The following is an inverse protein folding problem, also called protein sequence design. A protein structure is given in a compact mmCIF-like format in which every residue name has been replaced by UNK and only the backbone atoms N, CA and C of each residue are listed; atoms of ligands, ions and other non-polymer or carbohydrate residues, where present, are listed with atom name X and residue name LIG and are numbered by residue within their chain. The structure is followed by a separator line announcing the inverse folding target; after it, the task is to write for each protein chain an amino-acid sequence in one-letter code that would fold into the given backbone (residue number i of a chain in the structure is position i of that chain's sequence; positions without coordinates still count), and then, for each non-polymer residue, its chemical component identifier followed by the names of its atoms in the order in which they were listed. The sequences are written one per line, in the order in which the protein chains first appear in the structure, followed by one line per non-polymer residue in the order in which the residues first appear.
data_IF_987804220107
#
_entry.id   IF_987804220107
#
_cell.length_a   1.000
_cell.length_b   1.000
_cell.length_c   1.000
_cell.angle_alpha   90.00
_cell.angle_beta   90.00
_cell.angle_gamma   90.00
#
_symmetry.space_group_name_H-M   'P 1'
#
loop_
_entity.id
_entity.type
_entity.pdbx_description
1 polymer ?
#
# COMPACT_ATOMS: atom_id res chain seq x y z
N UNK A 1 24.19 -11.81 29.48
CA UNK A 1 23.10 -10.23 28.81
C UNK A 1 22.82 -9.55 29.49
N UNK A 2 23.13 -8.04 29.51
CA UNK A 2 22.42 -7.05 30.43
C UNK A 2 20.96 -6.86 29.96
N UNK A 3 20.12 -6.56 30.67
CA UNK A 3 18.75 -6.74 31.07
C UNK A 3 18.02 -5.91 29.90
N UNK A 4 18.47 -4.27 29.25
CA UNK A 4 18.33 -3.85 28.18
C UNK A 4 18.49 -4.43 26.78
N UNK A 5 19.77 -4.78 26.86
CA UNK A 5 20.24 -5.72 25.54
C UNK A 5 18.75 -7.13 25.34
N UNK A 6 18.57 -7.46 26.02
CA UNK A 6 17.73 -8.82 26.57
C UNK A 6 16.60 -8.60 26.00
N UNK A 7 16.10 -7.09 26.42
CA UNK A 7 14.51 -6.67 26.03
C UNK A 7 14.70 -6.26 24.51
N UNK A 8 15.31 -5.48 23.95
CA UNK A 8 15.44 -5.15 22.50
C UNK A 8 15.61 -6.72 21.75
N UNK A 9 16.64 -7.54 22.22
CA UNK A 9 16.66 -8.88 21.54
C UNK A 9 15.42 -9.44 21.82
N UNK A 10 14.42 -9.66 22.54
CA UNK A 10 13.13 -10.49 22.38
C UNK A 10 12.31 -9.52 22.27
N UNK A 11 12.20 -8.26 21.64
CA UNK A 11 11.43 -7.59 21.39
C UNK A 11 11.38 -7.69 19.80
N UNK A 12 12.50 -7.64 18.97
CA UNK A 12 12.93 -7.81 18.02
C UNK A 12 12.34 -8.96 17.36
N UNK A 13 12.81 -9.88 18.60
CA UNK A 13 12.35 -11.57 17.84
C UNK A 13 11.21 -11.65 17.75
N UNK A 14 10.08 -11.56 18.84
CA UNK A 14 8.15 -11.22 18.65
C UNK A 14 8.51 -10.69 17.48
N UNK A 15 8.59 -9.48 17.20
CA UNK A 15 7.62 -8.77 16.21
C UNK A 15 7.99 -9.80 15.09
N UNK A 16 9.09 -10.31 14.94
CA UNK A 16 9.34 -10.81 13.34
C UNK A 16 8.90 -12.25 13.49
N UNK A 17 8.75 -12.61 14.40
CA UNK A 17 8.10 -14.13 14.52
C UNK A 17 6.60 -13.81 14.19
N UNK A 18 5.93 -12.89 14.76
CA UNK A 18 4.85 -12.74 14.40
C UNK A 18 4.64 -11.87 13.39
N UNK A 19 4.96 -11.34 12.84
CA UNK A 19 5.06 -10.73 11.29
C UNK A 19 5.20 -11.69 10.38
N UNK A 20 6.29 -12.77 10.50
CA UNK A 20 6.35 -13.44 9.65
C UNK A 20 4.86 -15.23 10.00
N UNK A 21 4.61 -15.51 10.77
CA UNK A 21 3.96 -15.92 11.00
C UNK A 21 2.17 -15.82 10.33
N UNK A 22 2.05 -14.37 10.68
CA UNK A 22 0.95 -13.41 10.32
C UNK A 22 0.92 -13.20 8.41
N UNK A 23 2.36 -13.06 8.01
CA UNK A 23 2.22 -12.86 6.69
C UNK A 23 2.38 -14.54 5.67
N UNK A 24 2.65 -15.59 6.49
CA UNK A 24 2.04 -17.02 5.99
C UNK A 24 1.06 -17.42 6.31
N UNK A 25 0.27 -17.14 7.26
CA UNK A 25 -1.19 -17.03 7.23
C UNK A 25 -2.13 -16.24 6.11
N UNK A 26 -1.71 -15.45 6.24
CA UNK A 26 -2.03 -13.84 4.61
C UNK A 26 -1.98 -15.04 3.35
N UNK A 27 -0.77 -15.52 3.03
CA UNK A 27 0.18 -16.44 1.70
C UNK A 27 -1.05 -17.27 1.67
N UNK A 28 -1.62 -18.27 2.75
CA UNK A 28 -1.89 -19.41 2.52
C UNK A 28 -3.95 -18.75 2.68
N UNK A 29 -4.14 -17.84 3.08
CA UNK A 29 -5.41 -17.79 2.88
C UNK A 29 -5.98 -16.88 1.39
N UNK A 30 -4.65 -16.67 0.72
CA UNK A 30 -4.83 -15.55 -0.50
C UNK A 30 -5.84 -15.89 -1.40
N UNK A 31 -5.74 -17.53 -1.87
CA UNK A 31 -6.67 -17.50 -3.19
C UNK A 31 -8.28 -17.69 -2.40
N UNK A 32 -8.28 -17.97 -0.79
CA UNK A 32 -9.69 -17.76 -0.81
C UNK A 32 -10.46 -16.43 -0.53
N UNK A 33 -9.59 -15.52 -0.26
CA UNK A 33 -9.56 -14.42 0.06
C UNK A 33 -9.49 -13.67 -1.72
N UNK A 34 -9.35 -13.49 -2.33
CA UNK A 34 -9.38 -13.40 -3.53
C UNK A 34 -10.52 -13.05 -4.31
N UNK A 35 -11.39 -14.76 -4.21
CA UNK A 35 -13.01 -15.02 -4.14
C UNK A 35 -13.55 -14.37 -3.76
N UNK A 36 -13.63 -13.92 -2.58
CA UNK A 36 -14.64 -13.22 -1.51
C UNK A 36 -14.28 -11.56 -2.10
N UNK A 37 -12.97 -11.56 -2.04
CA UNK A 37 -13.10 -10.03 -2.37
C UNK A 37 -13.61 -9.15 -3.75
N UNK A 38 -12.94 -10.25 -4.58
CA UNK A 38 -13.31 -9.71 -6.15
C UNK A 38 -14.79 -9.25 -6.19
N UNK A 39 -15.26 -9.97 -5.55
CA UNK A 39 -16.96 -9.17 -5.81
C UNK A 39 -17.50 -8.11 -5.42
N UNK A 40 -16.80 -7.75 -4.62
CA UNK A 40 -17.04 -6.33 -3.68
C UNK A 40 -16.51 -5.13 -4.92
N UNK A 41 -17.30 -3.58 -4.44
CA UNK A 41 -16.57 -2.65 -5.98
C UNK A 41 -15.91 -1.73 -4.58
N UNK A 42 -14.86 -1.48 -5.75
CA UNK A 42 -13.55 -1.43 -6.12
C UNK A 42 -13.23 -0.49 -4.82
N UNK A 43 -13.47 0.34 -4.06
CA UNK A 43 -13.28 0.98 -3.48
C UNK A 43 -13.08 0.38 -1.67
N UNK A 44 -14.07 -0.93 -1.78
CA UNK A 44 -13.80 -1.64 -0.73
C UNK A 44 -12.98 -2.93 -0.96
N UNK A 45 -12.61 -3.50 -2.42
CA UNK A 45 -11.52 -4.18 -2.65
C UNK A 45 -10.19 -3.24 -2.01
N UNK A 46 -10.01 -1.63 -2.64
CA UNK A 46 -8.89 -1.33 -1.86
C UNK A 46 -8.53 -1.43 -0.66
N UNK A 47 -9.18 -1.24 -0.09
CA UNK A 47 -9.25 -1.20 1.43
C UNK A 47 -8.91 -2.21 2.36
N UNK A 48 -9.76 -3.49 1.22
CA UNK A 48 -9.19 -4.72 2.17
C UNK A 48 -7.66 -5.21 1.80
N UNK A 49 -7.22 -4.89 0.47
CA UNK A 49 -6.21 -5.41 0.13
C UNK A 49 -4.59 -4.12 0.85
N UNK A 50 -5.27 -3.69 0.99
CA UNK A 50 -4.34 -2.28 1.98
C UNK A 50 -4.29 -2.94 3.35
N UNK A 51 -5.37 -3.49 3.85
CA UNK A 51 -5.72 -3.85 4.81
C UNK A 51 -4.91 -5.30 5.24
N UNK A 52 -4.86 -6.50 4.45
CA UNK A 52 -4.19 -7.49 4.30
C UNK A 52 -3.08 -6.89 4.54
N UNK A 53 -2.27 -6.30 3.50
CA UNK A 53 -1.29 -6.12 3.59
C UNK A 53 -0.45 -5.72 4.63
N UNK A 54 -1.27 -4.44 5.43
CA UNK A 54 -0.64 -3.94 6.68
C UNK A 54 -0.80 -5.11 8.40
N UNK A 55 -1.79 -5.80 7.69
CA UNK A 55 -2.46 -6.82 9.39
C UNK A 55 -1.00 -7.41 9.59
N UNK A 56 0.05 -8.23 8.94
CA UNK A 56 1.37 -8.59 9.53
C UNK A 56 1.89 -7.57 10.49
N UNK A 57 2.00 -6.52 10.09
CA UNK A 57 3.19 -5.16 10.50
C UNK A 57 2.27 -5.29 11.62
N UNK A 58 0.95 -4.31 11.52
CA UNK A 58 0.15 -3.59 12.67
C UNK A 58 0.16 -4.97 13.82
N UNK A 59 -0.54 -6.08 13.54
CA UNK A 59 -0.59 -6.89 14.56
C UNK A 59 0.58 -7.23 15.39
N UNK A 60 1.74 -7.85 14.60
CA UNK A 60 3.27 -8.04 15.49
C UNK A 60 3.54 -6.86 16.33
N UNK A 61 3.00 -5.64 15.39
CA UNK A 61 3.45 -4.14 16.80
C UNK A 61 2.96 -4.53 18.38
N UNK A 62 1.21 -5.08 17.88
CA UNK A 62 0.47 -4.76 18.90
C UNK A 62 1.00 -5.82 19.81
N UNK A 63 1.57 -6.93 19.31
CA UNK A 63 2.08 -8.06 20.44
C UNK A 63 3.25 -7.86 20.80
N UNK A 64 4.15 -7.18 20.32
CA UNK A 64 5.30 -6.95 20.62
C UNK A 64 5.23 -5.79 21.86
N UNK A 65 4.35 -4.59 21.45
CA UNK A 65 4.09 -3.68 22.51
C UNK A 65 3.30 -4.22 23.93
N UNK A 66 2.19 -5.53 23.55
CA UNK A 66 1.96 -6.11 24.71
C UNK A 66 3.12 -7.16 25.15
N UNK A 67 4.23 -7.46 25.01
CA UNK A 67 5.44 -8.19 25.13
C UNK A 67 6.06 -7.21 25.92
N UNK A 68 6.82 -6.53 25.72
CA UNK A 68 6.98 -5.31 26.47
C UNK A 68 6.69 -4.76 27.47
N UNK A 69 5.54 -4.58 27.58
CA UNK A 69 4.61 -4.37 29.19
C UNK A 69 4.76 -5.27 30.12
N UNK A 70 4.69 -6.40 29.40
CA UNK A 70 4.97 -8.20 30.57
C UNK A 70 6.36 -7.96 30.87
N UNK A 71 7.19 -8.05 29.79
CA UNK A 71 8.72 -8.31 30.24
C UNK A 71 9.16 -6.79 31.32
N UNK A 72 8.63 -5.81 31.33
CA UNK A 72 9.02 -4.68 32.09
C UNK A 72 8.84 -5.46 33.47
N UNK A 73 7.04 -6.05 33.50
CA UNK A 73 6.22 -5.86 35.24
C UNK A 73 6.71 -7.36 35.53
N UNK A 74 7.25 -8.28 34.45
CA UNK A 74 7.51 -9.90 35.03
C UNK A 74 9.32 -10.29 35.06
N UNK A 75 9.63 -9.63 33.98
CA UNK A 75 11.68 -9.83 34.28
C UNK A 75 12.22 -9.26 35.68
N UNK A 76 13.15 -9.80 36.19
CA UNK A 76 14.05 -9.59 37.35
C UNK A 76 14.87 -9.23 36.59
N UNK A 77 15.31 -7.66 36.97
CA UNK A 77 16.57 -6.95 36.57
C UNK A 77 17.66 -7.56 36.53
N UNK A 78 18.01 -8.06 37.49
CA UNK A 78 19.34 -8.84 37.67
C UNK A 78 20.02 -10.20 37.26
N UNK A 79 18.83 -10.52 36.64
CA UNK A 79 19.66 -12.01 36.42
C UNK A 79 20.38 -11.91 35.13
N UNK A 80 21.70 -11.99 34.82
CA UNK A 80 22.53 -12.58 33.82
C UNK A 80 22.42 -13.69 32.96
N UNK A 81 21.28 -13.52 31.89
CA UNK A 81 20.93 -14.88 31.12
C UNK A 81 21.94 -15.30 29.74
N UNK A 82 22.52 -16.36 29.40
CA UNK A 82 23.54 -16.23 28.26
C UNK A 82 22.00 -17.42 27.48
N UNK A 83 22.05 -15.90 25.98
CA UNK A 83 21.09 -16.38 25.12
C UNK A 83 22.09 -17.79 24.40
N UNK A 84 21.31 -18.63 24.10
CA UNK A 84 21.33 -19.35 22.68
C UNK A 84 21.45 -18.94 21.06
N UNK A 85 22.05 -19.72 20.42
CA UNK A 85 22.38 -18.89 18.78
C UNK A 85 20.76 -18.62 18.30
N UNK A 86 19.64 -19.21 18.50
CA UNK A 86 18.31 -18.61 17.88
C UNK A 86 18.01 -17.59 17.79
N UNK A 87 17.90 -17.08 19.13
CA UNK A 87 17.61 -15.31 18.99
C UNK A 87 18.64 -14.22 17.89
N UNK A 88 19.60 -15.04 17.30
CA UNK A 88 20.79 -14.43 16.70
C UNK A 88 20.37 -14.38 15.51
N UNK A 89 19.65 -15.61 15.28
CA UNK A 89 19.27 -15.80 13.44
C UNK A 89 17.70 -15.32 13.79
N UNK A 90 17.31 -14.98 14.42
CA UNK A 90 15.45 -14.64 14.08
C UNK A 90 16.04 -12.76 13.82
N UNK A 91 17.25 -12.31 14.99
CA UNK A 91 17.70 -10.71 14.48
C UNK A 91 18.07 -10.58 13.32
N UNK A 92 18.64 -11.41 12.72
CA UNK A 92 19.19 -11.32 11.29
C UNK A 92 18.58 -11.63 10.61
N UNK A 93 17.21 -12.61 10.49
CA UNK A 93 16.26 -12.15 10.04
C UNK A 93 15.56 -11.35 9.78
N UNK A 94 15.29 -10.20 10.93
CA UNK A 94 14.52 -8.78 11.51
C UNK A 94 15.41 -7.80 10.52
N UNK A 95 17.08 -7.89 10.89
CA UNK A 95 17.90 -7.31 9.96
C UNK A 95 17.75 -6.90 8.10
N UNK A 96 17.47 -8.38 7.80
CA UNK A 96 17.09 -8.54 6.88
C UNK A 96 15.93 -8.07 5.96
N UNK A 97 14.72 -8.29 6.79
CA UNK A 97 13.09 -7.49 6.69
C UNK A 97 13.63 -6.04 6.52
N UNK A 98 14.08 -5.50 7.53
CA UNK A 98 14.11 -4.13 7.51
C UNK A 98 15.01 -3.71 6.54
N UNK A 99 16.01 -3.76 6.19
CA UNK A 99 17.33 -3.66 4.82
C UNK A 99 16.12 -4.06 3.32
N UNK A 100 15.53 -4.88 3.18
CA UNK A 100 15.00 -4.95 2.25
C UNK A 100 13.97 -4.40 1.87
N UNK A 101 12.58 -3.37 3.42
CA UNK A 101 11.97 -2.69 3.25
C UNK A 101 12.49 -0.82 3.26
N UNK A 102 13.73 -1.03 3.88
CA UNK A 102 14.42 0.31 3.56
C UNK A 102 14.86 0.13 2.03
N UNK A 103 15.33 -0.63 1.23
CA UNK A 103 15.58 -0.38 0.36
C UNK A 103 14.78 -0.35 -0.69
N UNK A 104 13.45 -1.26 -0.72
CA UNK A 104 12.38 -1.03 -1.47
C UNK A 104 11.86 0.58 -1.55
N UNK A 105 11.71 1.45 -0.39
CA UNK A 105 11.52 2.84 -0.24
C UNK A 105 12.51 3.70 -0.58
N UNK A 106 13.61 3.41 0.02
CA UNK A 106 14.88 4.31 -1.23
C UNK A 106 14.97 4.02 -2.56
N UNK A 107 14.53 2.96 -3.24
CA UNK A 107 14.39 2.99 -4.68
C UNK A 107 13.34 3.55 -5.12
N UNK A 108 11.90 3.32 -4.16
CA UNK A 108 11.31 4.22 -4.83
C UNK A 108 10.99 5.42 -4.69
N UNK A 109 11.88 6.34 -3.58
CA UNK A 109 11.69 7.36 -3.77
C UNK A 109 12.90 7.68 -4.30
N UNK A 110 13.97 7.26 -4.60
CA UNK A 110 15.52 7.39 -5.69
C UNK A 110 14.39 7.96 -7.45
N UNK A 111 13.88 6.47 -7.57
CA UNK A 111 13.20 7.22 -8.70
C UNK A 111 12.06 8.04 -9.04
N UNK A 112 11.80 8.33 -7.58
CA UNK A 112 10.38 9.25 -7.52
C UNK A 112 11.32 10.84 -7.71
N UNK A 113 12.30 10.77 -6.75
CA UNK A 113 13.29 12.12 -6.82
C UNK A 113 14.07 12.32 -7.78
N UNK A 114 14.08 11.13 -8.57
CA UNK A 114 14.84 11.01 -9.96
C UNK A 114 14.16 11.79 -11.15
N UNK A 115 12.80 11.46 -11.34
CA UNK A 115 11.84 11.40 -12.47
C UNK A 115 11.44 13.06 -11.61
N UNK A 116 11.20 13.58 -10.54
CA UNK A 116 10.90 14.97 -10.27
C UNK A 116 11.45 15.72 -10.70
N UNK A 117 13.46 16.03 -10.21
CA UNK A 117 14.17 16.20 -10.90
C UNK A 117 14.11 16.53 -12.44
N UNK A 118 14.15 15.41 -13.48
CA UNK A 118 13.84 16.39 -14.61
C UNK A 118 12.58 16.54 -14.94
N UNK A 119 11.11 16.34 -14.70
CA UNK A 119 10.40 17.02 -14.58
C UNK A 119 10.05 18.50 -14.48
N UNK A 120 10.97 19.02 -13.36
CA UNK A 120 10.82 20.17 -12.44
C UNK A 120 11.79 21.08 -13.60
N UNK A 121 12.61 20.55 -14.47
CA UNK A 121 13.69 21.21 -15.03
C UNK A 121 12.99 21.45 -16.72
N UNK A 122 12.23 20.84 -16.84
CA UNK A 122 11.24 21.07 -18.37
C UNK A 122 10.03 21.59 -17.86
N UNK A 123 8.93 21.85 -17.08
CA UNK A 123 7.78 21.70 -16.59
C UNK A 123 7.36 23.27 -16.60
N UNK A 124 6.62 23.59 -17.04
CA UNK A 124 6.04 25.02 -16.87
C UNK A 124 5.01 24.68 -15.95
N UNK A 125 4.76 25.40 -14.86
CA UNK A 125 3.51 25.98 -14.29
C UNK A 125 2.82 26.03 -14.86
N UNK A 126 1.21 25.84 -14.84
CA UNK A 126 0.29 25.93 -15.50
C UNK A 126 -0.90 26.02 -14.40
N UNK A 127 -2.27 27.38 -14.38
CA UNK A 127 -3.22 27.11 -13.92
C UNK A 127 -4.04 26.34 -14.59
N UNK A 128 -4.55 25.63 -14.02
CA UNK A 128 -6.08 24.54 -14.14
C UNK A 128 -7.29 25.12 -13.70
N UNK A 129 -8.48 26.04 -14.13
CA UNK A 129 -9.31 26.11 -13.53
C UNK A 129 -9.54 25.00 -12.60
N UNK A 130 -10.39 25.09 -11.55
CA UNK A 130 -10.90 24.54 -11.02
C UNK A 130 -10.37 23.29 -10.21
N UNK A 131 -9.40 22.88 -10.64
CA UNK A 131 -7.89 21.79 -9.81
C UNK A 131 -7.44 22.47 -8.88
N UNK A 132 -7.42 21.40 -7.90
CA UNK A 132 -7.33 21.66 -6.35
C UNK A 132 -5.68 21.69 -5.83
N UNK A 133 -4.94 21.44 -6.65
CA UNK A 133 -3.37 21.26 -6.75
C UNK A 133 -3.02 21.74 -7.68
N UNK A 134 -1.56 22.78 -7.49
CA UNK A 134 -0.63 22.94 -8.30
C UNK A 134 -0.01 22.17 -9.41
N UNK A 135 -0.62 22.71 -10.75
CA UNK A 135 -0.40 21.84 -12.40
C UNK A 135 0.85 22.49 -12.82
N UNK A 136 1.92 21.35 -13.24
CA UNK A 136 2.73 21.47 -14.69
C UNK A 136 2.69 20.66 -15.64
N UNK A 137 2.63 21.56 -16.93
CA UNK A 137 2.85 21.52 -18.08
C UNK A 137 4.15 20.77 -18.68
N UNK A 138 4.33 19.75 -18.88
CA UNK A 138 5.52 18.94 -19.37
C UNK A 138 5.79 19.16 -21.16
N UNK A 139 6.51 19.39 -21.64
CA UNK A 139 6.84 19.47 -23.02
C UNK A 139 7.01 18.49 -23.52
N UNK A 140 6.41 17.19 -23.56
CA UNK A 140 6.97 16.38 -24.55
C UNK A 140 5.64 15.24 -25.03
N UNK A 141 5.54 14.93 -26.13
CA UNK A 141 4.94 13.63 -26.80
C UNK A 141 4.18 12.96 -26.33
N UNK A 142 4.64 11.95 -25.15
CA UNK A 142 4.46 10.85 -24.60
C UNK A 142 2.95 11.29 -23.41
N UNK A 143 1.76 10.71 -23.58
CA UNK A 143 0.48 11.28 -23.02
C UNK A 143 1.12 10.75 -21.68
N UNK A 144 0.75 12.25 -20.55
CA UNK A 144 1.15 11.59 -19.14
C UNK A 144 0.44 12.66 -18.68
N UNK A 145 -0.60 12.22 -17.22
CA UNK A 145 -1.25 12.42 -16.75
C UNK A 145 -1.26 11.91 -15.24
N UNK A 146 -0.48 12.65 -14.53
CA UNK A 146 -0.58 11.61 -12.93
C UNK A 146 -0.12 13.18 -11.87
N UNK A 147 -0.70 12.68 -10.63
CA UNK A 147 -0.33 13.00 -9.79
C UNK A 147 0.92 12.87 -9.20
N UNK A 148 1.68 13.36 -8.77
CA UNK A 148 3.14 13.43 -8.35
C UNK A 148 2.82 13.68 -7.12
N UNK A 149 4.20 13.03 -6.57
CA UNK A 149 4.50 13.75 -4.58
C UNK A 149 3.18 12.71 -4.07
N UNK A 150 4.19 13.16 -2.58
CA UNK A 150 3.99 12.27 -1.74
C UNK A 150 3.19 13.10 -0.04
N UNK A 151 3.98 14.05 -0.15
CA UNK A 151 3.65 15.03 0.99
C UNK A 151 2.85 16.71 0.24
N UNK A 152 3.83 16.34 -0.97
CA UNK A 152 3.27 17.82 -1.26
C UNK A 152 2.92 17.33 -3.17
N UNK A 153 1.45 16.84 -3.25
CA UNK A 153 0.93 16.34 -4.37
C UNK A 153 0.80 17.30 -5.94
N UNK A 154 0.88 17.04 -6.87
CA UNK A 154 1.22 17.96 -7.74
C UNK A 154 0.95 17.66 -8.88
N UNK A 155 -0.47 18.11 -9.74
CA UNK A 155 -0.58 17.36 -11.11
C UNK A 155 0.63 17.21 -11.95
N UNK A 156 0.66 16.76 -12.79
CA UNK A 156 1.43 16.40 -13.82
C UNK A 156 1.00 16.51 -15.19
N UNK A 157 1.04 16.94 -16.38
CA UNK A 157 0.29 16.90 -17.52
C UNK A 157 1.22 17.16 -18.68
N UNK A 158 1.35 16.36 -19.62
CA UNK A 158 2.04 16.48 -20.95
C UNK A 158 1.23 17.51 -21.70
N UNK A 159 2.07 18.47 -22.85
CA UNK A 159 1.96 18.83 -23.52
C UNK A 159 0.13 18.36 -24.70
N UNK A 160 0.98 17.02 -24.94
CA UNK A 160 -0.17 15.94 -25.97
C UNK A 160 -0.92 15.97 -25.41
N UNK A 161 -1.52 15.94 -23.94
CA UNK A 161 -2.52 16.02 -23.34
C UNK A 161 -3.28 17.05 -23.44
N UNK A 162 -3.04 17.57 -23.08
CA UNK A 162 -3.55 19.43 -23.08
C UNK A 162 -3.90 19.65 -24.63
N UNK A 163 -3.05 19.68 -25.38
CA UNK A 163 -3.87 19.83 -26.90
C UNK A 163 -4.45 18.75 -27.94
N UNK A 164 -4.14 17.57 -27.05
CA UNK A 164 -5.30 16.68 -28.20
C UNK A 164 -6.70 16.39 -27.69
N UNK A 165 -6.41 16.27 -25.99
CA UNK A 165 -7.49 15.67 -25.33
C UNK A 165 -8.80 16.67 -25.37
N UNK A 166 -9.71 16.39 -25.63
CA UNK A 166 -11.20 17.21 -25.65
C UNK A 166 -11.36 17.57 -24.52
N UNK A 167 -12.22 19.03 -23.99
CA UNK A 167 -12.02 19.46 -22.96
C UNK A 167 -13.39 18.70 -21.70
N UNK A 168 -14.06 17.92 -22.46
CA UNK A 168 -15.02 16.72 -21.74
C UNK A 168 -14.20 15.94 -21.28
N UNK A 169 -13.30 15.52 -22.23
CA UNK A 169 -12.59 13.99 -21.58
C UNK A 169 -11.13 15.00 -20.95
N UNK A 170 -10.78 15.81 -21.05
CA UNK A 170 -9.72 16.60 -19.70
C UNK A 170 -10.34 16.55 -18.70
N UNK A 171 -11.64 17.17 -18.65
CA UNK A 171 -12.26 17.28 -17.29
C UNK A 171 -12.24 16.05 -16.56
N UNK A 172 -12.51 14.98 -16.79
CA UNK A 172 -12.91 13.55 -16.10
C UNK A 172 -11.61 13.06 -15.71
N UNK A 173 -10.55 13.47 -16.37
CA UNK A 173 -9.31 13.14 -16.43
C UNK A 173 -8.21 13.39 -15.26
N UNK A 174 -8.90 14.93 -15.25
CA UNK A 174 -8.50 15.85 -14.34
C UNK A 174 -9.50 15.40 -12.12
N UNK A 175 -10.86 15.06 -12.64
CA UNK A 175 -11.19 14.64 -11.68
C UNK A 175 -10.59 13.15 -11.20
N UNK A 176 -10.41 12.34 -11.97
CA UNK A 176 -9.54 10.87 -11.62
C UNK A 176 -8.55 11.09 -11.04
N UNK A 177 -8.10 12.05 -11.39
CA UNK A 177 -5.93 12.43 -10.48
C UNK A 177 -6.56 13.15 -9.20
N UNK A 178 -7.21 13.97 -9.35
CA UNK A 178 -7.64 14.72 -8.09
C UNK A 178 -8.62 13.49 -7.01
N UNK A 179 -8.68 12.69 -7.45
CA UNK A 179 -9.07 11.31 -6.72
C UNK A 179 -8.22 10.96 -5.90
N UNK A 180 -6.96 10.71 -6.84
CA UNK A 180 -5.83 9.99 -6.40
C UNK A 180 -4.84 11.01 -5.20
N UNK A 181 -5.00 12.31 -5.37
CA UNK A 181 -4.62 13.27 -4.52
C UNK A 181 -5.68 12.88 -3.42
N UNK A 182 -6.77 13.17 -3.25
CA UNK A 182 -8.06 13.22 -2.09
C UNK A 182 -7.87 12.12 -0.95
N UNK A 183 -7.35 11.22 -1.83
CA UNK A 183 -7.49 9.74 -0.96
C UNK A 183 -5.79 9.42 -0.67
N UNK A 184 -5.16 10.39 -1.04
CA UNK A 184 -3.48 10.18 -0.62
C UNK A 184 -2.90 8.47 -1.26
N UNK A 185 -3.01 8.52 -2.45
CA UNK A 185 -2.93 6.72 -2.42
C UNK A 185 -1.27 6.89 -3.11
N UNK A 186 -0.68 7.66 -3.38
CA UNK A 186 1.20 7.49 -3.34
C UNK A 186 1.88 7.49 -2.02
N UNK A 187 1.20 8.59 -0.63
CA UNK A 187 0.95 7.91 0.49
C UNK A 187 0.86 6.47 0.98
N UNK A 188 -0.02 6.11 0.71
CA UNK A 188 -0.75 5.06 1.03
C UNK A 188 0.43 3.73 0.26
N UNK A 189 0.49 4.18 -0.75
CA UNK A 189 1.64 3.01 -1.54
C UNK A 189 3.14 2.99 -0.66
N UNK A 190 3.56 4.02 -0.42
CA UNK A 190 4.93 4.51 0.47
C UNK A 190 4.45 3.80 1.22
N UNK A 191 3.71 3.88 2.07
CA UNK A 191 3.58 3.01 3.46
C UNK A 191 3.20 1.22 2.87
N UNK A 192 2.87 0.64 2.17
CA UNK A 192 2.50 -0.58 1.82
C UNK A 192 3.78 -1.17 1.49
N UNK A 193 4.92 -0.52 0.90
CA UNK A 193 6.52 -0.61 0.33
C UNK A 193 7.19 -0.89 1.90
N UNK A 194 7.07 0.33 2.34
CA UNK A 194 8.06 0.15 3.69
C UNK A 194 6.87 -0.87 4.80
N UNK A 195 6.48 -1.50 5.12
CA UNK A 195 5.89 -2.99 5.62
C UNK A 195 7.45 -3.54 5.80
N UNK A 196 8.06 -4.26 7.10
CA UNK A 196 8.84 -5.05 7.38
C UNK A 196 8.49 -6.64 7.67
N UNK A 197 8.48 -6.89 6.84
CA UNK A 197 7.59 -8.58 7.18
C UNK A 197 7.92 -9.13 6.02
N UNK A 198 7.57 -10.60 5.71
CA UNK A 198 7.86 -11.91 5.17
C UNK A 198 7.30 -11.31 3.48
N UNK A 199 6.01 -10.82 3.51
CA UNK A 199 5.62 -10.43 2.60
C UNK A 199 6.16 -9.35 1.13
N UNK A 200 6.57 -8.40 2.03
CA UNK A 200 7.68 -7.80 1.44
C UNK A 200 9.04 -7.98 0.45
N UNK A 201 9.58 -9.53 1.05
CA UNK A 201 10.22 -10.41 0.37
C UNK A 201 9.43 -11.10 -0.91
N UNK A 202 8.11 -11.76 -0.68
CA UNK A 202 7.38 -12.56 -1.53
C UNK A 202 7.05 -12.01 -2.93
N UNK A 203 6.76 -12.50 -3.67
CA UNK A 203 5.86 -12.24 -4.69
C UNK A 203 4.61 -11.82 -4.57
N UNK A 204 4.15 -12.70 -3.38
CA UNK A 204 2.57 -12.24 -3.05
C UNK A 204 2.31 -10.82 -2.57
N UNK A 205 3.58 -10.52 -1.50
CA UNK A 205 3.64 -8.84 -1.64
C UNK A 205 3.20 -7.38 -2.43
N UNK A 206 4.20 -8.47 -3.66
CA UNK A 206 3.63 -7.27 -4.80
C UNK A 206 2.45 -7.39 -5.53
N UNK A 207 1.96 -8.86 -5.56
CA UNK A 207 0.68 -8.64 -5.82
C UNK A 207 -0.44 -8.43 -5.25
N UNK A 208 -0.07 -7.99 -3.68
CA UNK A 208 -1.44 -7.57 -2.76
C UNK A 208 -1.54 -6.11 -3.11
N UNK A 209 -0.26 -5.57 -3.70
CA UNK A 209 0.43 -3.96 -3.84
C UNK A 209 -0.34 -4.05 -5.25
N UNK A 210 -0.14 -4.70 -6.05
CA UNK A 210 -0.65 -4.75 -7.37
C UNK A 210 -2.81 -4.90 -7.70
N UNK A 211 -2.73 -5.72 -6.64
CA UNK A 211 -4.88 -5.61 -6.52
C UNK A 211 -4.97 -4.74 -5.58
N UNK A 212 -4.05 -3.96 -4.85
CA UNK A 212 -4.90 -2.78 -4.47
C UNK A 212 -4.52 -1.63 -5.16
N UNK A 213 -3.74 -1.53 -6.17
CA UNK A 213 -3.32 -0.56 -7.21
C UNK A 213 -4.72 -0.72 -7.84
N UNK A 214 -4.59 -1.59 -8.46
CA UNK A 214 -6.27 -2.28 -9.50
C UNK A 214 -7.54 -1.58 -8.90
N UNK A 215 -7.36 -1.82 -7.36
CA UNK A 215 -8.68 -1.33 -6.85
C UNK A 215 -8.94 0.01 -6.81
N UNK A 216 -8.04 0.35 -6.63
CA UNK A 216 -7.29 2.40 -6.51
C UNK A 216 -8.24 2.88 -7.49
N UNK A 217 -7.40 2.55 -8.77
CA UNK A 217 -7.92 2.88 -10.38
C UNK A 217 -9.28 2.81 -10.86
N UNK A 218 -9.56 1.87 -10.78
CA UNK A 218 -10.89 1.60 -10.27
C UNK A 218 -11.81 2.36 -9.44
N UNK A 219 -11.59 2.63 -8.06
CA UNK A 219 -12.31 3.57 -7.65
C UNK A 219 -12.21 4.79 -7.88
N UNK A 220 -10.93 5.53 -8.63
CA UNK A 220 -11.28 6.65 -8.69
C UNK A 220 -11.43 7.10 -10.45
N UNK A 221 -11.81 5.72 -11.46
CA UNK A 221 -12.77 6.20 -12.61
C UNK A 221 -14.16 6.32 -12.26
N UNK A 222 -14.50 5.66 -10.90
CA UNK A 222 -15.99 5.76 -10.34
C UNK A 222 -16.08 6.63 -9.73
N UNK A 223 -15.51 7.32 -9.30
CA UNK A 223 -15.51 8.74 -8.95
C UNK A 223 -15.45 9.56 -9.59
N UNK A 224 -14.55 10.05 -10.46
CA UNK A 224 -14.17 10.89 -11.77
C UNK A 224 -15.57 10.59 -12.68
N UNK A 225 -16.33 9.61 -12.93
CA UNK A 225 -17.05 9.28 -13.49
C UNK A 225 -18.57 9.90 -13.14
N UNK A 226 -18.57 9.39 -11.86
CA UNK A 226 -20.20 9.36 -10.63
C UNK A 226 -21.51 8.75 -11.43
N UNK A 227 -21.95 9.35 -11.46
CA UNK A 227 -23.31 8.73 -11.71
C UNK A 227 -24.01 8.91 -13.04
N UNK A 228 -22.98 10.20 -13.45
CA UNK A 228 -23.24 10.55 -15.17
C UNK A 228 -22.96 9.63 -15.96
N UNK A 229 -23.86 9.49 -16.99
CA UNK A 229 -23.15 8.35 -18.23
C UNK A 229 -22.31 9.18 -19.42
N UNK A 230 -22.57 10.17 -19.63
CA UNK A 230 -21.90 11.00 -20.35
C UNK A 230 -20.15 11.26 -20.25
N UNK A 231 -20.06 11.45 -19.00
CA UNK A 231 -19.03 11.36 -17.82
C UNK A 231 -18.19 9.84 -17.98
N UNK A 232 -18.84 8.59 -18.02
CA UNK A 232 -18.61 7.14 -18.18
C UNK A 232 -17.84 7.42 -19.82
N UNK A 233 -18.77 7.63 -20.48
CA UNK A 233 -18.09 7.76 -21.75
C UNK A 233 -17.24 8.53 -22.07
N UNK A 234 -16.76 9.58 -21.89
CA UNK A 234 -15.22 10.70 -22.26
C UNK A 234 -14.39 10.01 -21.33
N UNK A 235 -14.08 9.39 -20.39
CA UNK A 235 -13.61 8.71 -19.43
C UNK A 235 -13.09 7.41 -20.34
N UNK A 236 -14.20 6.52 -20.25
CA UNK A 236 -14.10 6.03 -21.48
C UNK A 236 -12.81 6.04 -22.69
N UNK A 237 -13.35 7.30 -23.16
CA UNK A 237 -12.64 7.47 -24.57
C UNK A 237 -11.39 8.05 -24.44
N UNK A 238 -11.17 9.05 -23.22
CA UNK A 238 -9.71 9.42 -22.90
C UNK A 238 -8.92 8.46 -22.67
N UNK A 239 -9.63 7.33 -21.43
CA UNK A 239 -8.68 6.13 -21.65
C UNK A 239 -8.41 5.08 -22.82
N UNK A 240 -9.20 5.28 -24.00
CA UNK A 240 -8.78 4.55 -25.35
C UNK A 240 -7.72 5.49 -26.28
N UNK A 241 -8.29 6.90 -25.95
CA UNK A 241 -7.36 7.59 -26.50
C UNK A 241 -6.13 7.91 -26.20
N UNK A 242 -5.60 8.15 -24.63
CA UNK A 242 -4.36 7.83 -23.98
C UNK A 242 -3.39 6.17 -24.69
N UNK A 243 -3.86 5.62 -24.78
CA UNK A 243 -3.69 4.47 -24.77
C UNK A 243 -3.23 4.13 -26.49
N UNK A 244 -4.36 4.80 -27.15
CA UNK A 244 -3.51 5.23 -29.20
C UNK A 244 -2.01 5.76 -28.90
N UNK A 245 -2.53 7.01 -27.73
CA UNK A 245 -1.30 8.03 -27.64
C UNK A 245 0.03 7.33 -27.31
N UNK A 246 0.07 6.23 -26.46
CA UNK A 246 1.09 6.06 -25.62
C UNK A 246 1.51 4.19 -26.41
N UNK A 247 1.35 4.19 -28.11
CA UNK A 247 2.21 3.30 -28.81
C UNK A 247 3.48 3.71 -28.94
N UNK A 248 3.94 4.64 -28.88
CA UNK A 248 5.28 5.43 -29.34
C UNK A 248 6.28 4.92 -28.50
N UNK A 249 6.22 3.94 -27.79
CA UNK A 249 7.19 3.72 -26.56
C UNK A 249 7.36 4.63 -25.30
N UNK A 250 7.13 3.98 -24.16
CA UNK A 250 7.42 4.74 -22.87
C UNK A 250 9.02 5.20 -22.26
N UNK A 251 9.11 6.23 -22.15
CA UNK A 251 10.10 7.02 -21.67
C UNK A 251 10.93 6.08 -20.48
N UNK A 252 12.20 5.37 -20.67
CA UNK A 252 12.78 4.35 -19.43
C UNK A 252 12.74 4.80 -17.78
N UNK A 253 13.12 6.73 -17.97
CA UNK A 253 12.84 7.54 -16.72
C UNK A 253 11.69 7.57 -15.98
N UNK A 254 10.49 6.94 -16.57
CA UNK A 254 8.95 7.66 -16.05
C UNK A 254 8.45 5.98 -14.95
N UNK A 255 7.87 6.39 -14.29
CA UNK A 255 7.95 5.67 -13.01
C UNK A 255 6.38 4.98 -13.56
N UNK A 256 6.21 4.05 -13.05
CA UNK A 256 5.41 3.00 -13.21
C UNK A 256 4.34 3.19 -12.92
N UNK A 257 3.70 4.60 -12.25
CA UNK A 257 2.34 5.20 -11.89
C UNK A 257 1.62 5.73 -13.03
N UNK A 258 2.41 5.83 -14.39
CA UNK A 258 1.24 6.47 -15.39
C UNK A 258 0.65 5.76 -15.73
N UNK A 259 -0.83 5.99 -16.03
CA UNK A 259 -2.02 5.09 -16.48
C UNK A 259 -2.21 4.04 -16.99
N UNK A 260 -0.51 3.51 -17.72
CA UNK A 260 -0.83 2.50 -19.12
C UNK A 260 -0.12 1.43 -18.26
N UNK A 261 -1.42 0.44 -17.95
CA UNK A 261 -0.78 -1.15 -18.19
C UNK A 261 -2.09 -1.76 -19.08
N UNK A 262 -1.91 -2.02 -20.40
CA UNK A 262 -2.60 -2.46 -21.23
C UNK A 262 -3.54 -3.38 -20.99
N UNK A 263 -3.47 -4.30 -20.37
CA UNK A 263 -4.24 -4.97 -19.94
C UNK A 263 -5.10 -4.80 -19.26
N UNK A 264 -5.39 -3.96 -18.22
CA UNK A 264 -5.76 -3.17 -17.25
C UNK A 264 -6.53 -2.17 -17.97
N UNK A 265 -6.29 -1.72 -18.86
CA UNK A 265 -7.03 -0.75 -19.71
C UNK A 265 -8.32 -1.38 -20.12
N UNK A 266 -8.80 -2.38 -21.16
CA UNK A 266 -9.53 -2.92 -21.55
C UNK A 266 -10.34 -3.40 -20.33
N UNK A 267 -9.95 -3.59 -19.26
CA UNK A 267 -10.71 -4.03 -18.09
C UNK A 267 -11.57 -2.68 -17.86
N UNK A 268 -10.68 -1.81 -17.68
CA UNK A 268 -11.23 -0.25 -17.06
C UNK A 268 -12.51 0.43 -17.90
N UNK A 269 -12.08 -0.03 -19.54
CA UNK A 269 -13.17 0.92 -20.51
C UNK A 269 -14.15 -0.32 -20.34
N UNK A 270 -13.99 -1.51 -20.56
CA UNK A 270 -15.14 -2.35 -20.14
C UNK A 270 -16.45 -2.25 -18.89
N UNK A 271 -15.76 -1.96 -18.21
CA UNK A 271 -16.10 -2.01 -16.86
C UNK A 271 -16.93 -0.58 -17.01
N UNK A 272 -16.54 0.75 -17.21
CA UNK A 272 -17.11 1.98 -17.44
C UNK A 272 -18.26 1.71 -18.08
N UNK A 273 -18.24 1.15 -19.01
CA UNK A 273 -19.23 0.91 -20.66
C UNK A 273 -20.55 0.05 -19.99
N UNK A 274 -20.05 -1.18 -18.97
CA UNK A 274 -20.99 -1.92 -18.82
C UNK A 274 -21.90 -1.64 -17.36
N UNK A 275 -20.90 -1.53 -16.77
CA UNK A 275 -21.77 -1.38 -15.10
C UNK A 275 -22.26 -0.02 -15.04
N UNK A 276 -23.30 0.08 -14.21
CA UNK A 276 -23.65 1.22 -13.70
C UNK A 276 -22.65 1.93 -12.47
N UNK A 277 -23.46 3.20 -11.43
CA UNK A 277 -22.34 3.39 -10.43
C UNK A 277 -22.69 2.20 -9.07
N UNK A 278 -21.27 1.75 -8.73
CA UNK A 278 -21.52 0.72 -7.64
C UNK A 278 -22.53 1.64 -6.60
N UNK A 279 -23.50 1.03 -6.08
CA UNK A 279 -24.64 1.87 -5.08
C UNK A 279 -24.02 1.36 -4.21
N UNK A 280 -22.69 1.88 -3.45
CA UNK A 280 -22.29 1.72 -2.40
C UNK A 280 -23.14 1.11 -0.94
N UNK A 281 -23.73 0.67 -1.19
CA UNK A 281 -24.27 -0.86 -0.17
C UNK A 281 -23.95 -1.19 0.45
N UNK A 282 -24.41 -1.35 1.82
CA UNK A 282 -23.51 -1.87 2.99
C UNK A 282 -21.55 -2.01 3.31
N UNK A 283 -21.10 -1.00 3.41
CA UNK A 283 -20.14 -0.23 4.83
C UNK A 283 -19.83 -1.39 5.22
N UNK A 284 -18.99 -1.85 5.65
CA UNK A 284 -17.95 -1.73 6.63
C UNK A 284 -18.29 -2.72 7.94
N UNK A 285 -19.26 -3.68 7.70
CA UNK A 285 -19.73 -5.09 8.55
C UNK A 285 -18.50 -5.84 8.97
N UNK A 286 -17.59 -6.12 7.20
CA UNK A 286 -16.41 -7.05 7.82
C UNK A 286 -15.32 -6.35 8.40
N UNK A 287 -15.12 -4.55 8.16
CA UNK A 287 -14.40 -4.00 8.28
C UNK A 287 -14.38 -3.60 9.96
N UNK A 288 -15.66 -3.59 10.33
CA UNK A 288 -15.89 -3.52 11.96
C UNK A 288 -16.09 -5.00 12.72
N UNK A 289 -15.89 -5.88 11.90
CA UNK A 289 -16.13 -7.12 12.53
C UNK A 289 -14.43 -7.76 12.45
N UNK A 290 -13.30 -7.05 11.34
CA UNK A 290 -12.22 -7.38 11.70
C UNK A 290 -11.51 -6.23 12.80
N UNK A 291 -12.03 -5.27 12.70
CA UNK A 291 -11.42 -4.19 13.65
C UNK A 291 -12.08 -4.41 15.17
N UNK A 292 -13.14 -5.11 15.43
CA UNK A 292 -13.44 -5.58 16.14
C UNK A 292 -13.18 -7.18 16.86
N UNK A 293 -12.76 -7.73 15.44
CA UNK A 293 -12.04 -9.01 16.18
C UNK A 293 -10.63 -8.95 16.31
N UNK A 294 -9.90 -7.92 15.76
CA UNK A 294 -8.55 -7.44 16.40
C UNK A 294 -8.48 -6.71 17.57
N UNK A 295 -9.45 -6.05 18.09
CA UNK A 295 -9.87 -5.20 19.52
C UNK A 295 -9.92 -6.45 20.27
N UNK A 296 -10.72 -7.41 20.27
CA UNK A 296 -10.67 -8.43 21.25
C UNK A 296 -9.85 -9.40 21.32
N UNK A 297 -9.46 -9.76 20.33
CA UNK A 297 -8.06 -10.42 20.08
C UNK A 297 -6.93 -9.63 20.57
N UNK A 298 -6.76 -8.02 20.78
CA UNK A 298 -5.83 -7.12 21.20
C UNK A 298 -6.16 -7.01 23.35
N UNK A 299 -7.37 -6.72 23.01
CA UNK A 299 -7.42 -7.14 24.51
C UNK A 299 -7.37 -8.21 25.34
N UNK A 300 -7.97 -9.81 25.09
CA UNK A 300 -7.49 -11.04 25.56
C UNK A 300 -6.51 -11.10 25.55
N UNK A 301 -5.10 -10.45 24.60
CA UNK A 301 -4.07 -10.85 24.84
C UNK A 301 -3.35 -10.18 25.25
N UNK A 302 -3.82 -8.74 25.81
CA UNK A 302 -3.23 -7.51 26.96
C UNK A 302 -3.60 -8.36 28.55
N UNK A 303 -4.49 -8.90 28.51
CA UNK A 303 -5.23 -9.63 29.60
C UNK A 303 -4.42 -10.99 29.99
N UNK A 304 -4.55 -11.80 29.01
CA UNK A 304 -3.88 -13.55 29.48
C UNK A 304 -2.11 -13.95 29.12
N UNK A 305 -1.98 -12.96 27.53
CA UNK A 305 -0.81 -13.67 27.14
C UNK A 305 0.60 -12.98 27.25
N UNK A 306 0.60 -11.83 28.21
CA UNK A 306 1.83 -11.42 28.84
C UNK A 306 2.47 -12.64 29.51
N UNK A 307 1.24 -13.21 30.45
CA UNK A 307 1.70 -14.30 31.35
C UNK A 307 1.88 -16.04 30.26
N UNK A 308 1.29 -16.18 29.68
CA UNK A 308 1.63 -17.22 28.39
C UNK A 308 2.73 -17.48 27.74
N UNK A 309 3.21 -15.62 26.95
CA UNK A 309 4.32 -15.29 26.16
C UNK A 309 5.49 -15.52 27.13
N UNK A 310 5.40 -14.71 28.24
CA UNK A 310 6.60 -15.15 29.40
C UNK A 310 6.67 -16.42 29.56
N UNK A 311 5.63 -17.31 30.11
CA UNK A 311 5.89 -19.07 30.05
C UNK A 311 6.91 -19.44 29.30
N UNK A 312 6.40 -19.33 27.49
CA UNK A 312 6.56 -19.36 26.47
C UNK A 312 8.07 -19.23 26.18
N UNK A 313 8.08 -18.33 26.45
CA UNK A 313 9.53 -17.74 26.36
C UNK A 313 10.54 -18.27 27.23
N UNK A 314 10.48 -18.53 28.44
CA UNK A 314 11.24 -19.01 29.28
C UNK A 314 11.02 -21.05 29.21
N UNK A 315 10.10 -21.09 28.61
CA UNK A 315 10.30 -22.13 27.73
C UNK A 315 11.56 -22.71 26.80
N UNK A 316 11.41 -22.00 26.42
CA UNK A 316 12.21 -21.90 24.72
C UNK A 316 13.68 -21.58 25.48
N UNK A 317 13.90 -20.47 26.02
CA UNK A 317 14.90 -20.20 26.42
C UNK A 317 15.87 -21.51 27.00
N UNK A 318 14.97 -21.79 27.78
CA UNK A 318 15.46 -23.41 28.85
C UNK A 318 15.32 -24.46 28.18
N UNK A 319 14.87 -25.11 26.91
CA UNK A 319 15.13 -25.88 26.04
C UNK A 319 15.28 -26.31 24.47
N UNK A 320 15.61 -24.45 24.13
CA UNK A 320 15.96 -24.72 22.96
C UNK A 320 17.57 -24.23 23.19
N UNK A 321 18.60 -25.38 21.85
CA UNK A 321 20.05 -25.10 22.05
C UNK A 321 20.61 -23.72 21.84
#
# INVERSE_FOLDING_TARGET
MNYERLFVLISISVFTLAATALSLLVAWSHPWLRRTIGHRGPRQRARLWMTLRFLPCITASIVTVGFGFAFIRYEPRHTAEQTGSVPLLVVALAAALVSAAAWRVGRASWNTARSHRLLTRLAEQVEIADFPLPAWRLPMDFPLAAVSGILRPRLILSSRILDECPADELAVVLRHEAAHARHYDNLTRAWLLACPDALGLSPLGNRLIAEWHHAVEEAADEEAAGADGAARVALAAALVRVGRMSTCGRPSWMPALALYDGHTLEHRVRRLLTRGPDRGVRVDRIRWGIAGALMIASAGWLATGPRLLHAFVEWGVRNLP
#
